data_IF_474366718046
#
_entry.id   IF_474366718046
#
_cell.length_a   1.000
_cell.length_b   1.000
_cell.length_c   1.000
_cell.angle_alpha   90.00
_cell.angle_beta   90.00
_cell.angle_gamma   90.00
#
_symmetry.space_group_name_H-M   'P 1'
#
loop_
_entity.id
_entity.type
_entity.pdbx_description
1 polymer ?
#
# COMPACT_ATOMS: atom_id res chain seq x y z
N UNK A 1 18.55 9.31 -6.01
CA UNK A 1 17.21 9.74 -5.45
C UNK A 1 17.60 9.51 -3.98
N UNK A 2 17.35 10.02 -2.80
CA UNK A 2 17.67 9.69 -1.68
C UNK A 2 16.11 9.76 -1.16
N UNK A 3 16.07 9.11 0.00
CA UNK A 3 14.47 8.87 0.55
C UNK A 3 14.24 10.01 0.94
N UNK A 4 15.19 10.53 1.90
CA UNK A 4 14.94 12.35 2.50
C UNK A 4 14.63 13.01 1.41
N UNK A 5 14.82 13.01 -0.17
CA UNK A 5 14.65 13.69 -1.03
C UNK A 5 13.59 13.86 -1.06
N UNK A 6 12.82 12.57 -1.04
CA UNK A 6 11.40 11.99 -1.18
C UNK A 6 10.53 12.23 -0.11
N UNK A 7 10.83 12.31 1.05
CA UNK A 7 10.34 13.00 2.46
C UNK A 7 9.98 14.53 2.76
N UNK A 8 11.04 15.12 2.04
CA UNK A 8 10.98 16.70 1.80
C UNK A 8 9.92 16.59 0.81
N UNK A 9 10.23 16.35 -0.57
CA UNK A 9 9.25 16.72 -1.47
C UNK A 9 7.34 16.00 -1.24
N UNK A 10 7.37 15.45 0.30
CA UNK A 10 5.69 14.93 0.29
C UNK A 10 5.59 14.03 -0.23
N UNK A 11 6.16 13.39 -0.74
CA UNK A 11 5.79 11.95 -1.87
C UNK A 11 5.57 10.98 -0.60
N UNK A 12 6.66 11.01 0.69
CA UNK A 12 6.23 9.57 1.35
C UNK A 12 6.68 10.25 2.68
N UNK A 13 6.18 9.54 3.38
CA UNK A 13 5.52 9.87 5.09
C UNK A 13 6.58 9.19 5.89
N UNK A 14 7.36 9.33 6.79
CA UNK A 14 7.85 8.47 8.07
C UNK A 14 6.34 7.75 8.64
N UNK A 15 6.92 6.71 9.44
CA UNK A 15 5.57 5.70 10.00
C UNK A 15 6.11 5.35 11.01
N UNK A 16 5.51 4.74 12.03
CA UNK A 16 6.00 3.70 12.68
C UNK A 16 5.91 2.61 12.23
N UNK A 17 6.64 1.57 11.83
CA UNK A 17 6.74 0.02 11.01
C UNK A 17 7.02 -0.65 11.91
N UNK A 18 5.37 -1.98 12.33
CA UNK A 18 6.04 -3.38 12.86
C UNK A 18 6.44 -4.09 12.10
N UNK A 19 7.32 -5.07 12.11
CA UNK A 19 7.98 -6.10 11.70
C UNK A 19 6.82 -6.91 11.36
N UNK A 20 5.92 -7.49 12.12
CA UNK A 20 4.47 -8.09 11.24
C UNK A 20 3.88 -7.63 10.22
N UNK A 21 3.80 -5.81 10.03
CA UNK A 21 3.05 -5.82 9.27
C UNK A 21 4.25 -5.83 7.83
N UNK A 22 5.38 -5.80 8.21
CA UNK A 22 6.01 -5.71 6.86
C UNK A 22 6.38 -7.74 6.86
N UNK A 23 6.38 -8.08 7.44
CA UNK A 23 6.02 -9.51 7.18
C UNK A 23 4.61 -10.03 6.54
N UNK A 24 3.60 -9.20 6.76
CA UNK A 24 1.99 -10.00 6.30
C UNK A 24 1.89 -8.94 4.86
N UNK A 25 2.91 -7.88 4.61
CA UNK A 25 3.03 -7.55 3.07
C UNK A 25 3.71 -8.22 2.69
N UNK A 26 5.08 -8.90 2.77
CA UNK A 26 6.07 -9.47 2.05
C UNK A 26 5.39 -11.19 1.66
N UNK A 27 4.29 -11.29 2.75
CA UNK A 27 3.55 -12.39 2.81
C UNK A 27 2.29 -12.93 1.48
N UNK A 28 1.71 -11.71 1.50
CA UNK A 28 0.79 -11.53 0.22
C UNK A 28 1.18 -11.51 -1.11
N UNK A 29 2.54 -10.95 -0.96
CA UNK A 29 3.39 -10.17 -2.18
C UNK A 29 3.92 -12.25 -3.17
N UNK A 30 4.28 -12.83 -1.98
CA UNK A 30 4.68 -13.92 -2.25
C UNK A 30 3.23 -15.24 -2.90
N UNK A 31 2.17 -14.53 -2.12
CA UNK A 31 0.89 -15.21 -2.67
C UNK A 31 0.78 -14.69 -4.09
N UNK A 32 0.63 -13.83 -4.38
CA UNK A 32 0.28 -13.30 -5.60
C UNK A 32 1.22 -13.92 -7.19
N UNK A 33 2.16 -14.06 -6.26
CA UNK A 33 3.54 -14.36 -7.42
C UNK A 33 3.28 -15.86 -7.70
N UNK A 34 3.30 -16.29 -6.65
CA UNK A 34 2.69 -18.24 -6.51
C UNK A 34 1.66 -18.32 -7.75
N UNK A 35 0.11 -17.48 -7.48
CA UNK A 35 -0.85 -17.54 -8.09
C UNK A 35 -0.73 -16.90 -9.64
N UNK A 36 0.31 -16.30 -9.86
CA UNK A 36 0.28 -15.49 -11.43
C UNK A 36 1.25 -16.85 -12.16
N UNK A 37 2.18 -17.31 -10.97
CA UNK A 37 2.64 -18.83 -12.15
C UNK A 37 2.12 -20.00 -12.41
N UNK A 38 1.28 -19.86 -11.27
CA UNK A 38 -0.06 -21.14 -11.33
C UNK A 38 -0.74 -21.30 -12.51
N UNK A 39 -1.20 -19.78 -12.90
CA UNK A 39 -2.06 -19.49 -13.69
C UNK A 39 -1.33 -19.21 -15.26
N UNK A 40 -0.39 -18.70 -15.65
CA UNK A 40 0.62 -18.40 -16.45
C UNK A 40 0.28 -19.59 -17.72
N UNK A 41 0.02 -20.69 -17.69
CA UNK A 41 -0.12 -21.71 -18.75
C UNK A 41 -1.54 -21.59 -18.95
N UNK A 42 -2.51 -21.17 -18.18
CA UNK A 42 -4.05 -21.09 -18.49
C UNK A 42 -4.40 -20.15 -19.12
N UNK A 43 -3.99 -18.84 -18.06
CA UNK A 43 -4.76 -17.12 -18.74
C UNK A 43 -2.99 -16.42 -18.64
N UNK A 44 -2.17 -16.30 -19.81
CA UNK A 44 -1.33 -15.08 -19.63
C UNK A 44 -1.35 -13.99 -19.27
N UNK A 45 -2.92 -13.23 -19.77
CA UNK A 45 -2.88 -12.04 -19.66
C UNK A 45 -3.21 -11.59 -18.06
N UNK A 46 -4.05 -12.75 -17.31
CA UNK A 46 -4.24 -12.65 -16.02
C UNK A 46 -3.15 -13.14 -15.06
N UNK A 47 -2.08 -13.84 -15.83
CA UNK A 47 -0.98 -13.61 -15.05
C UNK A 47 -0.15 -12.18 -14.75
N UNK A 48 0.18 -11.65 -15.88
CA UNK A 48 0.69 -10.70 -16.00
C UNK A 48 -0.01 -9.66 -15.67
N UNK A 49 -1.48 -9.29 -15.42
CA UNK A 49 -1.85 -8.59 -14.17
C UNK A 49 -1.64 -8.72 -12.72
N UNK A 50 -2.01 -10.01 -12.69
CA UNK A 50 -1.68 -10.60 -11.12
C UNK A 50 0.52 -10.02 -10.62
N UNK A 51 1.10 -10.55 -11.60
CA UNK A 51 2.38 -10.23 -11.52
C UNK A 51 2.94 -8.65 -11.40
N UNK A 52 2.26 -7.94 -11.95
CA UNK A 52 2.02 -6.26 -12.47
C UNK A 52 1.70 -5.66 -10.64
N UNK A 53 0.46 -6.17 -10.09
CA UNK A 53 0.01 -6.21 -9.17
C UNK A 53 0.91 -6.00 -7.38
N UNK A 54 1.31 -7.71 -7.85
CA UNK A 54 2.15 -8.02 -7.09
C UNK A 54 3.75 -7.11 -6.51
N UNK A 55 4.49 -6.80 -8.16
CA UNK A 55 5.36 -5.86 -8.26
C UNK A 55 5.19 -4.41 -7.23
N UNK A 56 3.91 -3.96 -7.50
CA UNK A 56 3.37 -2.67 -6.97
C UNK A 56 3.20 -2.60 -5.03
N UNK A 57 2.60 -3.45 -4.79
CA UNK A 57 2.60 -4.79 -3.67
C UNK A 57 3.97 -5.06 -3.10
N UNK A 58 5.06 -5.18 -3.97
CA UNK A 58 6.53 -5.28 -2.86
C UNK A 58 7.46 -4.22 -3.26
N UNK A 59 6.53 -3.04 -4.00
CA UNK A 59 7.01 -1.30 -3.69
C UNK A 59 6.84 -0.63 -2.04
N UNK A 60 5.55 -0.99 -2.13
CA UNK A 60 5.01 -0.53 -0.81
C UNK A 60 5.65 -1.53 0.17
N UNK A 61 6.06 -3.11 0.30
CA UNK A 61 6.38 -3.52 1.21
C UNK A 61 7.18 -2.94 1.81
N UNK A 62 8.33 -2.98 0.80
CA UNK A 62 9.53 -2.47 0.89
C UNK A 62 9.89 -0.79 1.33
N UNK A 63 8.99 0.06 1.18
CA UNK A 63 8.69 1.35 1.38
C UNK A 63 8.20 0.97 3.06
N UNK A 64 7.41 -0.19 3.24
CA UNK A 64 7.01 -0.51 4.64
C UNK A 64 8.52 -1.08 5.83
N UNK A 65 9.19 -1.58 5.01
CA UNK A 65 10.19 -2.48 5.44
C UNK A 65 11.50 -1.00 6.18
N UNK A 66 11.20 0.18 5.44
CA UNK A 66 12.44 0.71 5.61
C UNK A 66 11.75 2.54 6.48
N UNK A 67 10.58 2.10 7.16
CA UNK A 67 9.40 3.17 7.88
C UNK A 67 9.04 4.23 6.92
N UNK A 68 8.42 3.79 6.01
CA UNK A 68 7.89 4.87 4.80
C UNK A 68 6.57 4.33 4.48
N UNK A 69 5.78 5.47 4.02
CA UNK A 69 4.76 4.84 3.62
C UNK A 69 4.41 5.87 2.40
N UNK A 70 3.83 5.39 0.95
CA UNK A 70 3.51 6.63 -0.03
C UNK A 70 2.57 7.57 -0.03
N UNK A 71 2.87 8.91 -0.11
CA UNK A 71 1.77 9.69 -0.23
C UNK A 71 1.66 10.23 -1.63
N UNK A 72 0.16 9.84 -2.09
CA UNK A 72 0.01 10.29 -3.57
C UNK A 72 -1.64 10.02 -3.72
N UNK A 73 -2.01 11.16 -4.56
CA UNK A 73 -3.27 11.45 -4.61
C UNK A 73 -3.98 10.17 -5.73
N UNK A 74 -3.48 8.94 -6.05
CA UNK A 74 -3.98 8.31 -6.96
C UNK A 74 -3.76 6.56 -5.86
N UNK A 75 -3.57 7.35 -4.77
CA UNK A 75 -4.75 5.99 -3.57
C UNK A 75 -5.90 6.21 -3.24
N UNK A 76 -6.57 5.33 -3.97
CA UNK A 76 -8.49 5.51 -4.34
C UNK A 76 -8.56 6.15 -3.01
N UNK A 77 -9.05 7.24 -2.64
CA UNK A 77 -9.50 7.34 -1.60
C UNK A 77 -10.41 6.47 -1.33
N UNK A 78 -10.39 5.17 -0.35
CA UNK A 78 -11.88 4.86 0.19
C UNK A 78 -12.45 6.22 0.66
N UNK A 79 -13.44 6.70 0.58
CA UNK A 79 -14.46 7.31 0.85
C UNK A 79 -15.23 7.13 2.56
N UNK A 80 -14.04 6.85 3.16
CA UNK A 80 -14.65 6.74 4.43
C UNK A 80 -13.99 7.92 5.25
N UNK A 81 -13.82 9.09 4.92
CA UNK A 81 -14.20 10.30 5.97
C UNK A 81 -15.29 10.22 6.55
N UNK A 82 -15.56 9.82 8.05
CA UNK A 82 -16.25 10.06 8.77
C UNK A 82 -16.32 11.40 8.85
N UNK A 83 -16.41 12.16 8.29
CA UNK A 83 -16.90 13.49 9.20
C UNK A 83 -17.10 13.08 10.74
N UNK A 84 -15.97 13.46 11.74
CA UNK A 84 -16.76 13.37 13.44
C UNK A 84 -17.76 14.68 13.49
N UNK A 85 -18.80 14.19 13.75
CA UNK A 85 -20.31 15.21 14.13
C UNK A 85 -20.03 15.74 14.87
N UNK A 86 -19.45 17.61 14.65
CA UNK A 86 -19.80 18.56 15.41
C UNK A 86 -19.89 18.67 16.84
N UNK A 87 -19.60 18.38 18.02
CA UNK A 87 -20.09 18.50 19.07
C UNK A 87 -20.89 19.59 19.54
N UNK A 88 -22.20 19.27 19.81
CA UNK A 88 -22.85 20.13 20.75
C UNK A 88 -23.51 21.64 20.36
N UNK A 89 -24.67 21.69 20.05
CA UNK A 89 -25.12 22.91 21.14
C UNK A 89 -27.04 21.88 21.67
N UNK A 90 -27.08 21.80 22.43
CA UNK A 90 -28.29 21.38 23.34
C UNK A 90 -28.58 22.98 24.10
N UNK A 91 -29.25 23.38 23.41
CA UNK A 91 -30.29 24.50 24.05
C UNK A 91 -31.69 24.64 23.02
N UNK A 92 -32.80 24.53 23.75
CA UNK A 92 -34.24 24.20 23.59
C UNK A 92 -34.71 22.79 23.81
#
# INVERSE_FOLDING_TARGET
MKLEDLESSGLIDRINTNIDKVNRAFGRVGKDLMTAKAILRNDEEWAFTISYHAMLRAGRAFMLSLGYRPKGKDQHKTAGGLRDPPALRKNC
#
